data_IF_668401989432
#
_entry.id   IF_668401989432
#
_cell.length_a   1.000
_cell.length_b   1.000
_cell.length_c   1.000
_cell.angle_alpha   90.00
_cell.angle_beta   90.00
_cell.angle_gamma   90.00
#
_symmetry.space_group_name_H-M   'P 1'
#
loop_
_entity.id
_entity.type
_entity.pdbx_description
1 polymer ?
#
# COMPACT_ATOMS: atom_id res chain seq x y z
N UNK A 1 -9.93 25.65 -8.50
CA UNK A 1 -8.54 26.08 -8.63
C UNK A 1 -8.03 24.88 -8.57
N UNK A 2 -7.72 24.19 -9.97
CA UNK A 2 -6.60 22.87 -9.93
C UNK A 2 -5.13 22.65 -9.12
N UNK A 3 -4.75 22.83 -8.26
CA UNK A 3 -3.34 22.69 -7.74
C UNK A 3 -2.38 22.31 -8.47
N UNK A 4 -1.66 22.66 -8.81
CA UNK A 4 -0.33 22.67 -9.75
C UNK A 4 0.55 21.28 -9.65
N UNK A 5 0.03 20.19 -9.20
CA UNK A 5 0.47 18.63 -8.60
C UNK A 5 1.09 18.05 -9.87
N UNK A 6 1.00 18.20 -11.15
CA UNK A 6 1.00 17.73 -12.38
C UNK A 6 2.94 17.97 -12.89
N UNK A 7 3.14 18.94 -12.57
CA UNK A 7 4.19 19.50 -13.03
C UNK A 7 5.43 18.99 -12.29
N UNK A 8 4.95 19.25 -11.09
CA UNK A 8 6.40 18.20 -10.04
C UNK A 8 6.46 16.93 -10.01
N UNK A 9 5.60 15.93 -10.62
CA UNK A 9 5.91 14.61 -10.72
C UNK A 9 6.36 14.20 -11.86
N UNK A 10 6.44 15.40 -12.86
CA UNK A 10 7.08 15.25 -14.12
C UNK A 10 8.59 15.04 -13.91
N UNK A 11 8.59 15.93 -12.79
CA UNK A 11 10.24 16.52 -12.82
C UNK A 11 10.96 15.50 -11.50
N UNK A 12 10.32 14.85 -10.56
CA UNK A 12 10.67 13.62 -10.15
C UNK A 12 10.10 12.23 -10.67
N UNK A 13 9.73 11.73 -11.82
CA UNK A 13 9.61 10.47 -12.50
C UNK A 13 9.66 11.56 -13.83
N UNK A 14 10.87 11.25 -14.87
CA UNK A 14 10.59 11.66 -15.81
C UNK A 14 10.48 10.61 -16.89
N UNK A 15 9.31 11.33 -17.72
CA UNK A 15 8.77 10.16 -18.67
C UNK A 15 10.11 9.90 -19.93
N UNK A 16 10.79 8.49 -19.84
CA UNK A 16 11.96 8.01 -20.93
C UNK A 16 11.31 7.50 -22.33
N UNK A 17 9.77 7.18 -21.85
CA UNK A 17 9.44 6.10 -23.03
C UNK A 17 8.03 7.00 -23.55
N UNK A 18 7.73 6.51 -24.60
CA UNK A 18 6.29 6.79 -25.22
C UNK A 18 4.62 5.71 -24.34
N UNK A 19 3.59 6.25 -24.28
CA UNK A 19 2.76 5.62 -23.67
C UNK A 19 1.96 4.24 -24.85
N UNK A 20 2.11 5.09 -26.24
CA UNK A 20 1.73 4.19 -27.55
C UNK A 20 2.13 2.74 -27.64
N UNK A 21 1.47 1.85 -27.68
CA UNK A 21 1.61 0.34 -27.76
C UNK A 21 1.83 -0.08 -26.61
N UNK A 22 1.94 0.29 -25.49
CA UNK A 22 2.70 0.05 -24.68
C UNK A 22 0.90 -1.27 -23.53
N UNK A 23 1.24 -2.41 -22.82
CA UNK A 23 0.05 -3.17 -22.47
C UNK A 23 -0.86 -1.98 -21.47
N UNK A 24 -2.01 -2.15 -21.91
CA UNK A 24 -3.04 -1.89 -20.86
C UNK A 24 -2.27 -1.67 -19.44
N UNK A 25 -2.08 -2.70 -18.81
CA UNK A 25 -1.75 -2.47 -17.20
C UNK A 25 -0.56 -1.25 -17.20
N UNK A 26 0.12 -1.57 -18.19
CA UNK A 26 1.05 -0.24 -18.19
C UNK A 26 0.81 0.90 -18.49
N UNK A 27 -0.25 1.14 -18.93
CA UNK A 27 -1.05 2.30 -19.18
C UNK A 27 -1.47 2.72 -18.04
N UNK A 28 -2.47 1.66 -17.09
CA UNK A 28 -2.99 2.13 -16.50
C UNK A 28 -1.84 2.47 -14.62
N UNK A 29 -1.19 1.53 -14.87
CA UNK A 29 0.22 1.93 -14.25
C UNK A 29 0.42 3.54 -13.94
N UNK A 30 0.91 4.00 -15.40
CA UNK A 30 1.04 5.44 -16.06
C UNK A 30 0.64 6.39 -15.59
N UNK A 31 -0.81 6.10 -15.84
CA UNK A 31 -2.15 6.66 -14.96
C UNK A 31 -2.18 7.02 -13.89
N UNK A 32 -1.96 6.15 -13.31
CA UNK A 32 -1.88 6.01 -11.49
C UNK A 32 -1.04 6.89 -10.97
N UNK A 33 0.36 6.64 -11.52
CA UNK A 33 1.82 7.69 -11.09
C UNK A 33 1.45 9.17 -11.41
N UNK A 34 1.04 9.53 -12.63
CA UNK A 34 0.73 10.57 -13.45
C UNK A 34 -0.62 11.06 -12.68
N UNK A 35 -1.64 10.48 -12.95
CA UNK A 35 -3.50 11.23 -12.96
C UNK A 35 -4.02 10.44 -12.36
N UNK A 36 -3.59 9.95 -10.85
CA UNK A 36 -4.52 9.98 -9.97
C UNK A 36 -5.35 10.71 -9.41
N UNK A 37 -5.36 12.01 -9.27
CA UNK A 37 -6.22 13.10 -8.93
C UNK A 37 -7.38 13.07 -10.35
N UNK A 38 -7.62 12.69 -11.48
CA UNK A 38 -8.23 13.01 -12.17
C UNK A 38 -9.47 12.83 -12.20
N UNK A 39 -10.17 13.40 -11.98
CA UNK A 39 -11.98 13.09 -12.07
C UNK A 39 -12.31 11.92 -13.08
N UNK A 40 -13.31 11.10 -12.48
CA UNK A 40 -13.78 10.60 -13.81
C UNK A 40 -14.05 10.44 -14.95
N UNK A 41 -14.74 11.43 -14.92
CA UNK A 41 -14.71 12.23 -16.62
C UNK A 41 -13.77 12.51 -17.42
N UNK A 42 -12.00 12.28 -17.20
CA UNK A 42 -11.30 12.38 -17.63
C UNK A 42 -10.63 11.10 -18.17
N UNK A 43 -10.07 11.12 -19.44
CA UNK A 43 -9.72 9.80 -20.49
C UNK A 43 -8.22 9.10 -19.42
N UNK A 44 -7.50 10.12 -19.10
CA UNK A 44 -6.48 9.53 -18.22
C UNK A 44 -6.41 9.20 -16.67
N UNK A 45 -7.82 9.23 -16.35
CA UNK A 45 -8.08 8.94 -14.92
C UNK A 45 -7.84 7.62 -14.82
N UNK A 46 -7.22 6.76 -13.85
CA UNK A 46 -6.91 5.47 -13.82
C UNK A 46 -9.01 4.47 -13.47
N UNK A 47 -9.42 5.96 -12.94
CA UNK A 47 -10.84 5.23 -12.99
C UNK A 47 -11.76 5.16 -14.47
N UNK A 48 -11.34 5.86 -14.84
CA UNK A 48 -11.58 5.98 -16.39
C UNK A 48 -11.66 4.79 -16.72
N UNK A 49 -10.56 4.78 -16.94
CA UNK A 49 -9.31 3.01 -17.83
C UNK A 49 -9.76 2.42 -17.49
N UNK A 50 -10.11 1.96 -15.91
CA UNK A 50 -10.37 0.70 -15.78
C UNK A 50 -12.22 0.59 -15.80
N UNK A 51 -13.09 1.62 -15.92
CA UNK A 51 -14.36 1.16 -16.18
C UNK A 51 -14.58 1.01 -17.98
N UNK A 52 -13.62 1.79 -18.64
CA UNK A 52 -13.61 1.93 -20.29
C UNK A 52 -12.69 -0.07 -20.50
N UNK A 53 -12.14 -0.47 -20.04
CA UNK A 53 -11.06 -1.30 -20.33
C UNK A 53 -11.94 -2.56 -19.54
N UNK A 54 -12.63 -2.40 -18.40
CA UNK A 54 -13.21 -3.68 -17.52
C UNK A 54 -12.11 -4.02 -17.28
N UNK A 55 -11.57 -3.51 -16.21
CA UNK A 55 -10.43 -3.85 -15.65
C UNK A 55 -10.63 -4.43 -13.96
N UNK A 56 -10.58 -5.35 -13.84
CA UNK A 56 -10.85 -5.95 -12.49
C UNK A 56 -10.45 -5.43 -11.03
N UNK A 57 -10.73 -5.67 -9.85
CA UNK A 57 -10.56 -5.28 -8.87
C UNK A 57 -9.09 -5.32 -8.23
N UNK A 58 -8.32 -6.50 -8.43
CA UNK A 58 -6.80 -6.72 -8.45
C UNK A 58 -6.24 -6.38 -8.83
N UNK A 59 -6.59 -6.41 -10.49
CA UNK A 59 -5.46 -5.84 -11.31
C UNK A 59 -5.36 -4.26 -10.98
N UNK A 60 -6.42 -3.46 -11.04
CA UNK A 60 -6.19 -2.02 -10.47
C UNK A 60 -5.68 -1.90 -9.29
N UNK A 61 -6.23 -2.34 -8.09
CA UNK A 61 -5.39 -1.99 -6.73
C UNK A 61 -4.13 -2.67 -7.06
N UNK A 62 -3.47 -3.66 -7.55
CA UNK A 62 -2.35 -3.81 -8.15
C UNK A 62 -1.41 -2.59 -8.56
N UNK A 63 -2.07 -1.98 -9.58
CA UNK A 63 -1.51 -0.89 -10.20
C UNK A 63 -1.73 0.48 -9.99
N UNK A 64 -2.43 0.34 -8.85
CA UNK A 64 -2.94 1.88 -8.17
C UNK A 64 -1.89 2.19 -6.72
N UNK A 65 -1.90 0.77 -6.30
CA UNK A 65 -0.72 0.66 -5.16
C UNK A 65 0.91 0.85 -5.15
N UNK A 66 1.12 0.09 -6.15
CA UNK A 66 2.33 -0.14 -6.92
C UNK A 66 3.01 1.46 -7.34
N UNK A 67 2.14 2.38 -7.67
CA UNK A 67 2.06 3.64 -8.17
C UNK A 67 2.46 4.20 -7.49
N UNK A 68 1.29 4.35 -6.48
CA UNK A 68 1.30 5.00 -4.96
C UNK A 68 2.38 5.24 -3.99
N UNK A 69 2.29 3.91 -3.83
CA UNK A 69 3.79 3.53 -3.43
C UNK A 69 5.53 3.85 -3.72
N UNK A 70 5.23 3.64 -4.72
CA UNK A 70 6.76 5.04 -5.39
C UNK A 70 6.34 6.37 -5.30
N UNK A 71 5.26 7.08 -4.98
CA UNK A 71 5.59 8.13 -4.26
C UNK A 71 5.15 8.80 -3.22
N UNK A 72 4.73 7.66 -2.64
CA UNK A 72 4.90 7.53 -0.64
C UNK A 72 3.53 8.07 -0.60
N UNK A 73 2.33 8.27 -1.52
CA UNK A 73 0.89 8.75 -0.96
C UNK A 73 0.52 7.61 -0.10
N UNK A 74 0.44 7.71 1.49
CA UNK A 74 0.04 6.21 1.72
C UNK A 74 -1.46 6.62 2.22
N UNK A 75 -1.60 7.92 2.09
CA UNK A 75 -3.14 8.35 2.43
C UNK A 75 -3.69 8.41 1.56
N UNK A 76 -3.45 8.11 0.64
CA UNK A 76 -4.49 7.42 -1.01
C UNK A 76 -5.33 6.27 -1.13
N UNK A 77 -3.30 5.31 -0.29
CA UNK A 77 -3.45 4.31 -0.47
C UNK A 77 -4.64 3.17 0.68
N UNK A 78 -4.43 4.16 1.74
CA UNK A 78 -5.39 3.38 2.92
C UNK A 78 -6.59 4.26 2.31
N UNK A 79 -7.01 5.41 1.83
CA UNK A 79 -8.41 5.55 1.46
C UNK A 79 -9.07 4.58 0.08
N UNK A 80 -7.89 4.35 -0.65
CA UNK A 80 -8.40 3.26 -1.61
C UNK A 80 -9.28 1.62 -0.96
N UNK A 81 -7.95 1.63 0.29
CA UNK A 81 -8.27 0.13 0.73
C UNK A 81 -9.31 -0.17 2.43
N UNK A 82 -10.36 1.59 2.68
CA UNK A 82 -10.99 1.73 3.29
C UNK A 82 -12.41 1.58 2.95
N UNK A 83 -13.69 0.63 3.90
CA UNK A 83 -14.58 0.21 3.15
C UNK A 83 -15.50 1.56 4.05
N UNK A 84 -16.42 2.46 3.41
CA UNK A 84 -17.29 3.32 4.21
C UNK A 84 -18.52 2.60 4.22
N UNK A 85 -18.58 1.81 5.67
CA UNK A 85 -19.73 1.39 5.68
C UNK A 85 -20.50 2.44 6.62
N UNK A 86 -21.54 2.75 6.32
CA UNK A 86 -22.65 4.44 6.28
C UNK A 86 -22.90 4.58 8.55
N UNK A 87 -22.47 3.34 9.11
CA UNK A 87 -23.12 2.92 10.09
C UNK A 87 -22.09 2.41 11.13
N UNK A 88 -20.82 1.91 10.48
CA UNK A 88 -19.57 1.43 11.08
C UNK A 88 -18.25 2.16 11.24
N UNK A 89 -17.78 1.59 12.21
CA UNK A 89 -16.68 2.37 12.17
C UNK A 89 -15.66 1.62 11.31
N UNK A 90 -14.55 2.83 10.09
CA UNK A 90 -13.94 2.76 9.20
C UNK A 90 -12.95 1.42 9.20
N UNK A 91 -12.94 0.10 8.15
CA UNK A 91 -12.13 -0.66 8.56
C UNK A 91 -11.30 -0.75 7.08
N UNK A 92 -10.17 -0.99 7.40
CA UNK A 92 -9.30 -0.99 6.23
C UNK A 92 -9.51 -2.83 5.79
N UNK A 93 -9.72 -3.04 4.50
CA UNK A 93 -10.25 -4.05 3.60
C UNK A 93 -9.21 -3.40 2.68
N UNK A 94 -8.11 -4.51 2.75
CA UNK A 94 -7.06 -4.73 1.47
C UNK A 94 -7.73 -5.68 0.57
N UNK A 95 -7.89 -5.48 -0.66
CA UNK A 95 -7.88 -6.29 -1.93
C UNK A 95 -7.24 -7.24 -2.71
N UNK A 96 -5.33 -7.11 -2.08
CA UNK A 96 -4.34 -7.54 -2.05
C UNK A 96 -4.63 -8.67 -1.13
N UNK A 97 -3.96 -9.96 -1.19
CA UNK A 97 -3.43 -10.57 -0.18
C UNK A 97 -2.55 -9.45 0.57
N UNK A 98 -2.49 -9.88 1.93
CA UNK A 98 -1.68 -8.73 2.67
C UNK A 98 0.01 -8.96 2.28
N UNK A 99 0.80 -10.43 2.05
CA UNK A 99 1.86 -10.60 1.49
C UNK A 99 2.14 -9.69 0.59
N UNK A 100 1.40 -9.58 -0.59
CA UNK A 100 1.64 -8.90 -1.81
C UNK A 100 1.55 -7.71 -1.71
N UNK A 101 0.58 -7.02 -0.73
CA UNK A 101 0.47 -5.45 -0.33
C UNK A 101 2.02 -5.01 0.10
N UNK A 102 2.10 -5.57 1.13
CA UNK A 102 3.63 -5.33 1.95
C UNK A 102 4.82 -5.51 0.99
N UNK A 103 5.02 -6.24 -0.04
CA UNK A 103 5.72 -6.38 -1.01
C UNK A 103 6.20 -5.00 -2.14
N UNK A 104 4.78 -4.77 -2.01
CA UNK A 104 4.81 -3.56 -3.22
C UNK A 104 5.06 -2.13 -2.09
N UNK A 105 4.44 -1.96 -1.08
CA UNK A 105 4.79 -0.94 -0.51
C UNK A 105 6.36 -0.68 0.15
N UNK A 106 7.34 -1.82 0.53
CA UNK A 106 8.48 -1.56 0.89
C UNK A 106 9.71 -2.16 -0.52
N UNK A 107 8.78 -2.57 -1.56
CA UNK A 107 9.74 -2.07 -2.30
C UNK A 107 10.39 -0.25 -3.16
N UNK A 108 9.73 0.40 -2.63
CA UNK A 108 10.37 1.90 -2.14
C UNK A 108 10.69 2.38 -0.92
N UNK A 109 10.84 1.61 -0.10
CA UNK A 109 11.36 1.60 1.55
C UNK A 109 10.31 1.56 2.52
N UNK A 110 10.38 1.89 3.54
CA UNK A 110 9.43 1.69 4.63
C UNK A 110 8.68 2.24 4.82
N UNK A 111 7.30 2.65 4.68
CA UNK A 111 6.59 3.51 5.57
C UNK A 111 6.62 4.31 7.17
N UNK A 112 5.85 5.22 6.87
CA UNK A 112 5.99 5.88 8.22
C UNK A 112 5.73 5.18 9.69
N UNK A 113 6.09 4.63 10.69
CA UNK A 113 5.58 3.79 11.69
C UNK A 113 4.65 3.74 11.85
N UNK A 114 3.79 5.25 12.16
CA UNK A 114 2.31 5.19 12.07
C UNK A 114 1.39 4.11 11.28
N UNK A 115 1.29 4.87 9.87
CA UNK A 115 1.07 4.42 8.66
C UNK A 115 1.43 2.39 8.92
N UNK A 116 2.63 2.18 9.12
CA UNK A 116 3.03 0.67 9.05
C UNK A 116 2.02 -0.01 10.25
N UNK A 117 1.93 1.23 11.21
CA UNK A 117 1.27 0.15 12.62
C UNK A 117 -0.28 -0.40 11.88
N UNK A 118 -0.94 0.65 11.78
CA UNK A 118 -2.31 1.05 10.98
C UNK A 118 -2.15 -0.27 10.14
N UNK A 119 -1.55 -0.28 9.42
CA UNK A 119 -1.67 -1.52 8.52
C UNK A 119 -1.58 -2.86 8.80
N UNK A 120 -0.69 -3.27 9.72
CA UNK A 120 -0.40 -4.55 10.38
C UNK A 120 -1.62 -4.58 11.21
N UNK A 121 -1.94 -3.80 12.10
CA UNK A 121 -3.36 -4.09 12.59
C UNK A 121 -4.83 -4.80 11.74
N UNK A 122 -4.50 -4.18 10.37
CA UNK A 122 -5.72 -4.48 9.53
C UNK A 122 -5.35 -6.17 9.27
N UNK A 123 -4.30 -6.82 9.59
CA UNK A 123 -3.83 -8.27 9.12
C UNK A 123 -4.61 -8.70 10.62
N UNK A 124 -5.85 -9.25 10.09
CA UNK A 124 -6.16 -10.18 11.33
C UNK A 124 -5.84 -11.47 11.90
N UNK A 125 -5.38 -11.77 10.97
CA UNK A 125 -4.53 -13.60 10.79
C UNK A 125 -3.24 -13.39 11.69
N UNK A 126 -3.26 -13.77 12.48
CA UNK A 126 -2.14 -13.60 13.60
C UNK A 126 -0.71 -13.98 13.05
N UNK A 127 -1.03 -15.28 12.39
CA UNK A 127 0.14 -16.17 12.09
C UNK A 127 0.90 -14.83 10.92
N UNK A 128 -0.28 -14.57 9.92
CA UNK A 128 -0.17 -13.86 9.06
C UNK A 128 0.81 -12.65 9.32
N UNK A 129 -0.08 -11.90 9.81
CA UNK A 129 0.56 -10.44 10.73
C UNK A 129 2.19 -10.56 11.68
N UNK A 130 2.51 -11.89 11.88
CA UNK A 130 3.69 -11.96 12.14
C UNK A 130 4.76 -12.89 11.44
N UNK A 131 3.95 -13.04 10.58
CA UNK A 131 5.21 -13.41 9.50
C UNK A 131 5.59 -12.37 8.44
N UNK A 132 4.98 -11.00 8.59
CA UNK A 132 4.82 -9.64 8.03
C UNK A 132 5.74 -8.67 9.03
N UNK A 133 5.71 -8.92 10.42
CA UNK A 133 6.55 -8.45 11.30
C UNK A 133 7.75 -9.09 11.63
N UNK A 134 7.87 -10.52 10.95
CA UNK A 134 9.44 -10.63 11.18
C UNK A 134 10.21 -10.11 9.62
N UNK A 135 9.45 -9.78 9.05
CA UNK A 135 9.89 -9.19 7.53
C UNK A 135 10.27 -7.53 7.26
N UNK A 136 10.26 -7.39 9.18
CA UNK A 136 10.12 -6.02 8.87
C UNK A 136 10.68 -5.49 10.33
N UNK A 137 12.05 -4.55 10.26
CA UNK A 137 12.58 -3.85 11.04
C UNK A 137 11.36 -3.80 12.03
N UNK A 138 10.61 -2.59 12.22
CA UNK A 138 9.44 -2.18 12.93
C UNK A 138 8.12 -2.49 12.48
N UNK A 139 7.44 -1.97 13.47
CA UNK A 139 7.07 -1.41 14.85
C UNK A 139 7.33 -2.79 15.87
N UNK A 140 8.05 -2.62 15.99
CA UNK A 140 8.63 -3.74 17.36
C UNK A 140 7.40 -4.03 18.01
N UNK A 141 6.59 -2.98 18.15
CA UNK A 141 5.44 -3.46 19.75
C UNK A 141 4.44 -3.91 19.29
N UNK A 142 3.90 -3.90 17.91
CA UNK A 142 2.84 -4.89 17.00
C UNK A 142 3.46 -6.40 16.73
N UNK A 143 4.50 -6.52 17.03
CA UNK A 143 5.60 -8.20 16.85
C UNK A 143 5.08 -8.36 18.34
N UNK A 144 5.66 -8.10 19.35
CA UNK A 144 5.27 -8.46 20.69
C UNK A 144 3.93 -8.35 21.09
N UNK A 145 2.95 -7.56 21.20
CA UNK A 145 1.54 -8.06 21.20
C UNK A 145 0.94 -9.11 19.90
N UNK A 146 1.40 -8.91 18.83
CA UNK A 146 0.82 -10.43 18.10
C UNK A 146 1.42 -11.77 18.84
N UNK A 147 2.61 -12.16 19.10
CA UNK A 147 3.52 -13.14 19.26
C UNK A 147 2.79 -13.63 21.34
N UNK A 148 2.40 -12.56 21.97
CA UNK A 148 1.63 -12.80 23.20
C UNK A 148 0.13 -13.00 22.86
N UNK A 149 -0.60 -12.70 22.07
CA UNK A 149 -1.91 -13.12 21.60
C UNK A 149 -1.75 -14.23 20.64
N UNK A 150 -0.70 -14.90 20.43
CA UNK A 150 -0.08 -16.35 19.56
C UNK A 150 0.08 -17.04 20.87
N UNK A 151 0.42 -16.62 21.97
CA UNK A 151 1.19 -17.60 23.17
C UNK A 151 2.51 -18.00 22.67
N UNK A 152 3.25 -17.01 21.86
CA UNK A 152 4.45 -17.92 21.15
C UNK A 152 5.61 -17.56 22.26
N UNK A 153 5.59 -18.45 23.04
CA UNK A 153 7.10 -17.81 24.15
C UNK A 153 8.11 -17.64 23.68
N UNK A 154 8.25 -18.61 22.61
CA UNK A 154 9.64 -19.18 21.94
C UNK A 154 10.26 -17.95 20.99
N UNK A 155 9.44 -17.64 20.29
CA UNK A 155 9.43 -15.98 19.52
C UNK A 155 9.58 -15.04 20.41
N UNK A 156 8.65 -15.00 21.36
CA UNK A 156 8.63 -13.87 22.12
C UNK A 156 10.34 -13.47 22.90
N UNK A 157 10.31 -14.76 23.28
CA UNK A 157 12.03 -14.83 24.12
C UNK A 157 13.15 -14.70 23.58
N UNK A 158 13.23 -14.72 22.21
CA UNK A 158 14.31 -14.41 21.49
C UNK A 158 13.87 -13.41 20.74
N UNK A 159 12.54 -12.76 20.85
CA UNK A 159 12.69 -11.09 20.36
C UNK A 159 13.41 -10.19 21.44
N UNK A 160 12.82 -10.48 22.79
CA UNK A 160 13.34 -9.76 23.83
C UNK A 160 15.28 -9.96 23.77
N UNK A 161 15.20 -10.89 24.02
CA UNK A 161 16.72 -10.97 24.02
C UNK A 161 17.77 -10.17 22.66
N UNK A 162 17.05 -10.31 21.37
CA UNK A 162 17.98 -9.47 20.26
C UNK A 162 17.43 -8.27 20.61
N UNK A 163 16.79 -7.43 21.58
CA UNK A 163 16.58 -6.11 21.83
C UNK A 163 17.32 -5.52 22.99
N UNK A 164 17.94 -6.64 23.60
CA UNK A 164 18.65 -6.26 24.81
C UNK A 164 20.41 -6.31 24.76
N UNK A 165 20.44 -6.82 23.49
CA UNK A 165 21.77 -6.90 22.91
C UNK A 165 22.21 -5.70 21.88
N UNK A 166 21.42 -4.63 22.09
CA UNK A 166 21.72 -3.75 20.92
C UNK A 166 21.77 -2.38 22.04
N UNK A 167 21.69 -2.63 23.25
CA UNK A 167 21.78 -1.50 24.06
C UNK A 167 23.56 -1.18 23.93
#
# INVERSE_FOLDING_TARGET
MAKSGGESVFKQFLKKVTLIGQPLLTTLYYCCLYHYDLPRNSSASPLSIRKVCNIGDREFYWMAISALARHRRYDEIEKGMTSEKLLAATKIICPLPWNAFFSLIFKYGAPPKDVLARWLWAVLDLEKRQKICESTAEPRKIEIETLIALKDRQKLTALISKMTYIQ
#
